data_IF_204443265041
#
_entry.id   IF_204443265041
#
_cell.length_a   1.000
_cell.length_b   1.000
_cell.length_c   1.000
_cell.angle_alpha   90.00
_cell.angle_beta   90.00
_cell.angle_gamma   90.00
#
_symmetry.space_group_name_H-M   'P 1'
#
loop_
_entity.id
_entity.type
_entity.pdbx_description
1 polymer ?
#
# COMPACT_ATOMS: atom_id res chain seq x y z
N UNK A 1 9.82 7.83 -14.14
CA UNK A 1 9.15 6.66 -15.00
C UNK A 1 9.57 5.49 -13.61
N UNK A 2 8.63 4.49 -13.67
CA UNK A 2 8.36 3.77 -12.24
C UNK A 2 9.77 3.06 -11.59
N UNK A 3 10.70 3.45 -10.54
CA UNK A 3 11.60 2.93 -10.29
C UNK A 3 12.27 1.65 -10.25
N UNK A 4 11.43 0.44 -10.61
CA UNK A 4 11.82 -0.73 -11.17
C UNK A 4 11.49 -0.89 -12.51
N UNK A 5 10.76 0.18 -13.07
CA UNK A 5 10.77 -0.34 -14.57
C UNK A 5 9.24 -0.98 -14.87
N UNK A 6 8.60 -1.66 -13.84
CA UNK A 6 7.64 -2.31 -14.22
C UNK A 6 6.39 -1.68 -14.07
N UNK A 7 5.53 -2.80 -14.39
CA UNK A 7 3.74 -1.63 -13.91
C UNK A 7 2.75 -3.13 -14.36
N UNK A 8 2.35 -3.40 -13.04
CA UNK A 8 1.37 -4.64 -12.68
C UNK A 8 -0.06 -4.18 -13.61
N UNK A 9 -0.37 -5.42 -14.18
CA UNK A 9 -1.30 -5.79 -15.53
C UNK A 9 -2.14 -6.15 -14.62
N UNK A 10 -2.35 -6.93 -13.49
CA UNK A 10 -3.18 -7.53 -12.48
C UNK A 10 -4.76 -6.81 -12.07
N UNK A 11 -5.71 -7.69 -12.28
CA UNK A 11 -6.99 -7.21 -11.55
C UNK A 11 -7.06 -6.69 -9.91
N UNK A 12 -5.77 -7.63 -9.24
CA UNK A 12 -5.42 -7.89 -8.03
C UNK A 12 -5.10 -6.66 -7.69
N UNK A 13 -5.35 -5.82 -6.80
CA UNK A 13 -4.67 -4.88 -6.21
C UNK A 13 -3.45 -5.06 -5.29
N UNK A 14 -3.49 -6.35 -4.89
CA UNK A 14 -2.44 -6.83 -4.02
C UNK A 14 -1.11 -7.30 -4.62
N UNK A 15 -1.34 -7.47 -6.14
CA UNK A 15 -0.20 -7.81 -6.63
C UNK A 15 0.68 -7.18 -6.97
N UNK A 16 0.39 -5.49 -6.61
CA UNK A 16 0.99 -4.23 -6.93
C UNK A 16 2.16 -4.35 -5.60
N UNK A 17 1.63 -4.83 -4.29
CA UNK A 17 2.27 -5.07 -3.10
C UNK A 17 3.56 -5.76 -3.44
N UNK A 18 3.27 -6.97 -3.89
CA UNK A 18 4.12 -7.94 -4.03
C UNK A 18 5.10 -7.63 -5.48
N UNK A 19 4.87 -6.87 -6.11
CA UNK A 19 5.83 -6.43 -6.98
C UNK A 19 6.85 -4.93 -6.52
N UNK A 20 6.16 -4.67 -5.47
CA UNK A 20 7.03 -3.80 -4.64
C UNK A 20 8.33 -4.84 -3.84
N UNK A 21 7.57 -5.83 -2.94
CA UNK A 21 8.34 -6.48 -2.38
C UNK A 21 9.35 -7.35 -3.21
N UNK A 22 9.44 -7.38 -4.54
CA UNK A 22 10.41 -8.92 -5.42
C UNK A 22 11.14 -7.70 -6.37
N UNK A 23 10.87 -6.25 -6.03
CA UNK A 23 11.82 -5.44 -7.51
C UNK A 23 11.94 -4.16 -6.85
N UNK A 24 11.69 -3.43 -5.61
CA UNK A 24 12.35 -2.11 -5.32
C UNK A 24 13.35 -2.70 -3.99
N UNK A 25 14.39 -1.94 -5.00
CA UNK A 25 15.60 -2.41 -3.64
C UNK A 25 15.94 -1.44 -2.60
N UNK A 26 15.64 -1.45 -1.58
CA UNK A 26 15.33 -0.34 -0.12
C UNK A 26 15.35 -1.72 1.20
N UNK A 27 15.80 -1.00 1.62
CA UNK A 27 16.02 -1.75 3.25
C UNK A 27 14.37 -1.71 4.03
N UNK A 28 13.51 -0.79 3.42
CA UNK A 28 12.15 -0.91 4.22
C UNK A 28 11.33 -1.63 3.46
N UNK A 29 11.92 -1.61 2.03
CA UNK A 29 10.46 -2.33 0.82
C UNK A 29 9.92 -3.33 1.82
N UNK A 30 10.11 -4.49 2.47
CA UNK A 30 9.22 -5.65 2.88
C UNK A 30 8.15 -4.82 3.71
N UNK A 31 8.69 -3.78 4.70
CA UNK A 31 7.76 -3.36 5.75
C UNK A 31 6.50 -2.16 5.12
N UNK A 32 7.16 -2.06 3.94
CA UNK A 32 6.33 -0.53 3.03
C UNK A 32 5.48 -1.94 2.03
N UNK A 33 5.45 -3.02 1.68
CA UNK A 33 4.77 -3.30 0.96
C UNK A 33 3.73 -4.39 1.78
N UNK A 34 3.64 -4.61 3.23
CA UNK A 34 3.05 -4.88 3.82
C UNK A 34 2.16 -4.10 4.24
N UNK A 35 2.48 -2.68 4.32
CA UNK A 35 1.71 -1.93 4.99
C UNK A 35 1.15 -1.48 3.38
N UNK A 36 1.30 -1.39 2.45
CA UNK A 36 0.48 -1.00 1.06
C UNK A 36 -0.90 -2.25 1.14
N UNK A 37 -0.70 -3.23 1.45
CA UNK A 37 -1.48 -4.80 1.16
C UNK A 37 -2.22 -4.66 2.20
N UNK A 38 -2.12 -3.69 3.68
CA UNK A 38 -3.06 -3.58 4.44
C UNK A 38 -4.26 -2.83 3.82
N UNK A 39 -3.56 -1.31 3.64
CA UNK A 39 -4.11 -0.48 2.68
C UNK A 39 -5.17 -0.54 1.65
N UNK A 40 -4.86 -1.88 1.22
CA UNK A 40 -5.65 -2.36 -0.08
C UNK A 40 -6.99 -3.01 0.34
N UNK A 41 -6.60 -4.26 1.16
CA UNK A 41 -7.73 -4.52 2.10
C UNK A 41 -8.60 -3.84 2.82
N UNK A 42 -8.13 -2.76 3.30
CA UNK A 42 -9.15 -1.92 4.29
C UNK A 42 -9.56 -1.24 3.46
N UNK A 43 -8.83 -0.77 1.91
CA UNK A 43 -10.09 0.19 0.76
C UNK A 43 -10.82 -1.07 0.29
N UNK A 44 -10.65 -2.22 0.04
CA UNK A 44 -11.63 -3.31 0.10
C UNK A 44 -13.04 -3.46 0.73
N UNK A 45 -12.88 -3.59 1.93
CA UNK A 45 -13.08 -3.14 3.12
C UNK A 45 -14.48 -2.37 2.93
N UNK A 46 -14.28 -1.12 2.99
CA UNK A 46 -14.92 0.29 2.93
C UNK A 46 -15.70 0.38 1.94
N UNK A 47 -15.08 -0.14 0.41
CA UNK A 47 -16.23 -0.04 -0.76
C UNK A 47 -17.24 -1.32 -1.41
N UNK A 48 -16.81 -2.81 -0.84
CA UNK A 48 -17.43 -3.51 -0.92
C UNK A 48 -17.62 -4.13 0.21
N UNK A 49 -17.87 -4.12 1.63
CA UNK A 49 -18.01 -4.12 2.82
C UNK A 49 -18.77 -2.80 3.70
N UNK A 50 -19.93 -2.84 3.56
CA UNK A 50 -20.28 -1.95 4.83
C UNK A 50 -19.85 -1.91 6.14
N UNK A 51 -18.65 -1.72 6.51
CA UNK A 51 -17.95 -2.32 7.72
C UNK A 51 -17.87 -0.85 8.24
N UNK A 52 -18.32 -0.48 9.70
CA UNK A 52 -18.16 1.09 10.24
C UNK A 52 -17.01 0.90 10.65
N UNK A 53 -17.01 2.23 10.18
CA UNK A 53 -15.39 2.77 10.85
C UNK A 53 -15.62 3.81 12.41
N UNK A 54 -14.61 3.05 13.20
CA UNK A 54 -14.39 4.48 14.37
C UNK A 54 -13.63 6.11 13.35
N UNK A 55 -13.73 6.83 14.45
CA UNK A 55 -12.78 7.98 13.83
C UNK A 55 -10.97 7.60 14.13
N UNK A 56 -11.10 6.34 15.42
CA UNK A 56 -9.58 6.30 15.42
C UNK A 56 -9.09 5.51 14.63
N UNK A 57 -9.95 4.35 13.60
CA UNK A 57 -9.97 3.65 12.72
C UNK A 57 -9.26 4.07 11.74
N UNK A 58 -10.06 4.95 11.24
CA UNK A 58 -9.63 6.40 9.67
C UNK A 58 -8.52 6.92 10.79
N UNK A 59 -8.30 7.08 11.64
CA UNK A 59 -6.73 8.47 11.77
C UNK A 59 -5.86 6.67 11.53
N UNK A 60 -5.97 5.92 12.01
CA UNK A 60 -5.15 5.01 12.18
C UNK A 60 -4.54 4.64 10.56
N UNK A 61 -5.45 4.25 9.87
CA UNK A 61 -4.98 4.34 8.32
C UNK A 61 -4.71 5.18 7.80
N UNK A 62 -5.09 6.42 8.09
CA UNK A 62 -4.21 7.88 7.26
C UNK A 62 -2.79 7.77 7.44
N UNK A 63 -2.84 7.36 9.38
CA UNK A 63 -1.17 6.97 9.42
C UNK A 63 -0.08 6.14 8.30
N UNK A 64 -1.60 5.19 8.37
CA UNK A 64 -0.28 4.24 7.18
C UNK A 64 -0.19 4.79 5.75
N UNK A 65 -1.44 5.14 5.08
CA UNK A 65 -1.30 5.71 3.89
C UNK A 65 -0.17 6.62 3.95
N UNK A 66 -0.27 7.75 4.97
CA UNK A 66 0.69 9.10 4.91
C UNK A 66 2.36 8.42 5.59
N UNK A 67 2.56 7.60 5.92
CA UNK A 67 4.44 6.53 6.14
C UNK A 67 4.26 6.28 4.50
N UNK A 68 3.28 5.12 4.11
CA UNK A 68 3.75 4.89 2.99
C UNK A 68 4.13 5.65 1.57
N UNK A 69 3.30 7.14 1.44
CA UNK A 69 3.43 7.62 0.55
C UNK A 69 5.01 8.54 0.77
N UNK A 70 5.05 8.91 1.87
CA UNK A 70 6.45 9.66 2.47
C UNK A 70 7.44 8.88 1.87
N UNK A 71 7.61 7.15 2.31
CA UNK A 71 8.45 6.37 1.66
C UNK A 71 8.76 6.06 0.06
N UNK A 72 7.58 6.49 -0.55
CA UNK A 72 7.53 6.24 -1.85
C UNK A 72 7.85 7.66 -2.39
N UNK A 73 7.71 8.93 -1.68
CA UNK A 73 8.27 10.86 -2.32
C UNK A 73 10.25 10.05 -1.68
N UNK A 74 10.42 9.80 -0.77
CA UNK A 74 12.02 9.51 -0.24
C UNK A 74 12.53 8.60 -1.52
N UNK A 75 11.96 8.12 -2.09
CA UNK A 75 12.71 6.86 -3.32
C UNK A 75 12.73 7.50 -4.76
N UNK A 76 11.62 8.69 -4.92
CA UNK A 76 11.89 9.28 -5.97
C UNK A 76 13.09 10.20 -6.42
#
# INVERSE_FOLDING_TARGET
>A
MAKAGLRSSSKSHEDAADLIALHVNDPQTKEQARRLRRILEEKNLIEYVDKSYREDDAIELLKHVERFTSWVRDLL
#
